data_IF_367728814127
#
_entry.id   IF_367728814127
#
_cell.length_a   1.000
_cell.length_b   1.000
_cell.length_c   1.000
_cell.angle_alpha   90.00
_cell.angle_beta   90.00
_cell.angle_gamma   90.00
#
_symmetry.space_group_name_H-M   'P 1'
#
loop_
_entity.id
_entity.type
_entity.pdbx_description
1 polymer ?
#
# COMPACT_ATOMS: atom_id res chain seq x y z
N UNK A 1 -18.77 15.40 -18.75
CA UNK A 1 -18.51 14.83 -18.04
C UNK A 1 -17.06 15.84 -17.91
N UNK A 2 -16.46 16.31 -16.54
CA UNK A 2 -14.90 16.68 -16.32
C UNK A 2 -14.50 15.83 -16.40
N UNK A 3 -12.94 15.90 -16.80
CA UNK A 3 -11.86 14.82 -16.75
C UNK A 3 -11.64 14.34 -15.77
N UNK A 4 -11.54 13.50 -15.06
CA UNK A 4 -11.20 13.02 -13.47
C UNK A 4 -9.42 13.28 -13.53
N UNK A 5 -8.90 13.79 -12.18
CA UNK A 5 -7.38 13.90 -12.61
C UNK A 5 -7.16 12.92 -12.25
N UNK A 6 -7.68 11.79 -11.46
CA UNK A 6 -7.25 10.43 -10.94
C UNK A 6 -8.18 9.47 -10.99
N UNK A 7 -7.75 7.96 -10.82
CA UNK A 7 -8.85 7.01 -11.46
C UNK A 7 -9.79 6.81 -9.85
N UNK A 8 -9.25 7.75 -8.66
CA UNK A 8 -10.18 7.53 -7.34
C UNK A 8 -10.19 8.47 -6.64
N UNK A 9 -10.96 9.96 -7.74
CA UNK A 9 -11.49 10.93 -7.56
C UNK A 9 -12.50 10.67 -6.07
N UNK A 10 -12.49 11.59 -4.79
CA UNK A 10 -13.61 11.11 -4.26
C UNK A 10 -13.30 9.88 -3.38
N UNK A 11 -12.37 9.46 -2.91
CA UNK A 11 -11.77 8.27 -2.14
C UNK A 11 -11.48 9.16 -1.65
N UNK A 12 -11.31 8.57 0.28
CA UNK A 12 -10.91 9.53 1.21
C UNK A 12 -9.81 8.27 1.82
N UNK A 13 -10.39 7.03 1.83
CA UNK A 13 -9.52 5.72 2.24
C UNK A 13 -8.83 4.72 1.74
N UNK A 14 -7.65 5.24 1.43
CA UNK A 14 -6.85 4.11 0.59
C UNK A 14 -6.29 3.06 1.33
N UNK A 15 -7.27 1.78 1.80
CA UNK A 15 -6.55 0.84 2.16
C UNK A 15 -5.24 -0.18 1.55
N UNK A 16 -3.92 -0.14 1.43
CA UNK A 16 -3.08 -0.71 1.25
C UNK A 16 -2.39 -2.07 1.63
N UNK A 17 -2.50 -3.20 1.01
CA UNK A 17 -2.40 -4.70 1.10
C UNK A 17 -1.72 -4.63 0.04
N UNK A 18 -1.36 -6.68 0.44
CA UNK A 18 -0.42 -7.30 -0.91
C UNK A 18 0.16 -8.11 0.38
N UNK A 19 0.88 -9.31 -0.68
CA UNK A 19 1.95 -10.14 -0.16
C UNK A 19 2.76 -9.79 0.91
N UNK A 20 3.45 -10.31 1.69
CA UNK A 20 4.78 -10.24 2.94
C UNK A 20 5.95 -9.88 2.01
N UNK A 21 6.96 -8.47 2.16
CA UNK A 21 8.12 -8.75 1.36
C UNK A 21 7.45 -7.65 0.10
N UNK A 22 6.41 -7.22 -0.78
CA UNK A 22 6.17 -6.92 -2.06
C UNK A 22 6.13 -5.55 -1.80
N UNK A 23 6.92 -4.88 -0.67
CA UNK A 23 7.00 -3.10 -0.22
C UNK A 23 5.79 -2.54 0.02
N UNK A 24 4.45 -2.84 0.43
CA UNK A 24 3.42 -2.44 0.98
C UNK A 24 3.61 -1.00 1.68
N UNK A 25 4.59 -1.07 3.17
CA UNK A 25 4.79 -0.02 3.35
C UNK A 25 5.24 1.10 2.70
N UNK A 26 6.34 0.60 1.78
CA UNK A 26 6.95 1.47 1.01
C UNK A 26 5.93 2.31 -0.46
N UNK A 27 4.80 1.60 -0.56
CA UNK A 27 3.88 1.72 -1.55
C UNK A 27 2.78 2.67 -0.74
N UNK A 28 2.41 2.42 0.47
CA UNK A 28 1.66 3.40 1.17
C UNK A 28 1.95 4.59 1.42
N UNK A 29 3.72 4.63 1.80
CA UNK A 29 4.32 5.92 1.46
C UNK A 29 4.37 6.81 0.70
N UNK A 30 4.50 5.95 -0.44
CA UNK A 30 4.25 6.95 -1.88
C UNK A 30 3.14 7.53 -2.27
N UNK A 31 2.35 6.83 -2.01
CA UNK A 31 0.94 7.21 -2.10
C UNK A 31 0.32 8.26 -1.30
N UNK A 32 0.89 8.16 -0.43
CA UNK A 32 0.22 9.37 0.65
C UNK A 32 1.03 10.70 0.23
N UNK A 33 2.78 10.78 -0.07
CA UNK A 33 3.31 11.98 -0.60
C UNK A 33 2.31 12.12 -2.53
N UNK A 34 2.44 11.27 -2.87
CA UNK A 34 1.15 11.55 -3.75
C UNK A 34 -0.11 12.28 -3.78
N UNK A 35 -0.58 11.51 -2.77
CA UNK A 35 -2.38 12.32 -2.37
C UNK A 35 -2.21 13.61 -2.09
N UNK A 36 -0.83 13.67 -1.19
CA UNK A 36 -0.54 15.00 -0.56
C UNK A 36 -0.28 16.28 -1.28
N UNK A 37 -0.40 15.92 -2.87
CA UNK A 37 0.03 16.71 -3.86
C UNK A 37 -1.25 17.94 -3.61
N UNK A 38 -0.66 19.53 -4.24
CA UNK A 38 -1.65 20.67 -4.66
C UNK A 38 -2.20 21.14 -3.13
N UNK A 39 -1.62 20.73 -2.13
CA UNK A 39 -1.79 21.26 -0.61
C UNK A 39 -3.18 20.65 -0.05
N UNK A 40 -2.96 19.23 0.04
CA UNK A 40 -3.85 18.09 0.49
C UNK A 40 -3.21 17.82 1.73
N UNK A 41 -3.90 17.46 2.84
CA UNK A 41 -3.52 16.77 4.22
C UNK A 41 -3.89 15.56 3.89
N UNK A 42 -2.60 14.53 4.18
CA UNK A 42 -3.17 12.87 4.55
C UNK A 42 -2.32 13.04 5.63
N UNK A 43 -2.99 11.37 6.47
CA UNK A 43 -2.94 10.50 7.10
C UNK A 43 -2.24 9.66 6.52
N UNK A 44 -1.07 9.00 6.54
CA UNK A 44 -0.31 7.60 6.45
C UNK A 44 -0.47 6.62 8.14
N UNK A 45 -1.19 6.10 7.72
CA UNK A 45 -1.63 4.88 9.04
C UNK A 45 -0.83 3.57 9.11
N UNK A 46 -0.05 3.29 9.88
CA UNK A 46 0.48 2.10 10.07
C UNK A 46 -0.12 1.06 11.51
N UNK A 47 -0.95 -0.21 10.67
CA UNK A 47 -1.67 -0.93 11.64
C UNK A 47 -1.17 -2.18 12.40
N UNK A 48 0.57 -2.33 11.71
CA UNK A 48 1.50 -3.81 12.44
C UNK A 48 2.15 -2.98 13.60
N UNK A 49 2.66 -1.96 13.70
CA UNK A 49 3.59 -1.82 14.77
C UNK A 49 4.58 -1.98 14.90
N UNK A 50 5.15 -1.67 13.29
CA UNK A 50 6.93 -2.24 13.05
C UNK A 50 7.78 -1.21 12.80
N UNK A 51 6.83 0.07 12.95
CA UNK A 51 7.61 1.46 12.82
C UNK A 51 8.24 1.67 11.56
N UNK A 52 7.62 0.65 10.28
CA UNK A 52 8.23 0.69 8.99
C UNK A 52 7.99 1.99 8.58
N UNK A 53 7.03 3.09 8.78
CA UNK A 53 6.92 4.25 8.24
C UNK A 53 7.91 5.04 9.17
N UNK A 54 8.25 4.81 10.22
CA UNK A 54 9.03 5.44 10.71
C UNK A 54 10.77 5.74 10.28
N UNK A 55 11.29 4.07 10.02
CA UNK A 55 12.56 3.63 9.14
C UNK A 55 12.54 4.72 8.00
N UNK A 56 11.23 4.56 6.82
CA UNK A 56 10.78 4.88 5.58
C UNK A 56 11.48 5.98 5.20
N UNK A 57 10.63 6.82 6.23
CA UNK A 57 10.73 8.24 6.23
C UNK A 57 12.18 8.86 7.20
N UNK A 58 13.21 7.89 7.63
CA UNK A 58 13.72 8.63 8.19
C UNK A 58 13.41 9.58 9.53
N UNK A 59 12.58 9.37 10.28
CA UNK A 59 12.20 9.95 11.47
C UNK A 59 12.40 8.96 12.50
N UNK A 60 12.45 9.75 13.88
CA UNK A 60 12.30 8.73 15.03
C UNK A 60 11.31 8.37 15.27
N UNK A 61 11.09 6.50 16.16
CA UNK A 61 10.10 6.18 16.29
C UNK A 61 8.58 6.55 16.86
N UNK A 62 7.28 6.51 15.47
CA UNK A 62 6.40 7.00 16.02
C UNK A 62 5.42 6.45 17.14
N UNK A 63 5.04 7.50 17.83
CA UNK A 63 4.22 7.19 18.80
C UNK A 63 2.80 7.10 18.64
N UNK A 64 1.72 6.60 19.74
CA UNK A 64 0.50 6.49 18.93
C UNK A 64 0.54 8.17 19.53
N UNK A 65 0.60 8.64 18.27
CA UNK A 65 -0.16 10.33 17.66
C UNK A 65 0.40 10.71 16.64
N UNK A 66 -0.07 11.35 16.04
CA UNK A 66 -0.24 12.12 15.03
C UNK A 66 0.53 13.17 14.54
N UNK A 67 2.12 12.74 14.25
CA UNK A 67 2.67 13.10 13.71
C UNK A 67 3.03 13.73 12.13
N UNK A 68 3.20 14.97 11.77
CA UNK A 68 3.75 15.17 10.54
C UNK A 68 5.81 15.05 10.08
N UNK A 69 5.31 14.00 9.34
CA UNK A 69 6.64 13.55 8.88
C UNK A 69 7.44 13.76 7.44
N UNK A 70 6.35 14.86 6.52
CA UNK A 70 6.92 14.87 5.24
C UNK A 70 5.95 15.70 4.63
N UNK A 71 6.28 16.87 3.59
CA UNK A 71 5.56 17.22 2.75
C UNK A 71 5.30 16.41 1.27
N UNK A 72 4.01 16.74 0.75
CA UNK A 72 3.93 16.12 -0.37
C UNK A 72 3.92 16.49 -1.82
N UNK A 73 4.19 15.89 -2.84
CA UNK A 73 4.58 16.56 -3.91
C UNK A 73 3.97 17.80 -4.37
N UNK A 74 5.04 18.82 -4.22
CA UNK A 74 4.61 20.23 -4.86
C UNK A 74 4.30 20.47 -6.50
N UNK A 75 3.90 21.04 -6.83
CA UNK A 75 3.85 21.92 -8.58
C UNK A 75 4.28 23.41 -8.24
N UNK A 76 4.67 24.18 -9.76
CA UNK A 76 5.07 25.06 -9.93
C UNK A 76 3.80 25.84 -9.54
N UNK A 77 2.77 25.58 -9.26
CA UNK A 77 1.84 26.67 -8.77
C UNK A 77 1.44 26.26 -7.51
N UNK A 78 1.43 25.26 -6.69
CA UNK A 78 1.09 24.91 -5.06
C UNK A 78 2.17 24.57 -4.47
N UNK A 79 2.42 24.86 -3.40
CA UNK A 79 3.28 23.58 -2.85
C UNK A 79 2.55 22.36 -1.96
N UNK A 80 3.26 21.46 -2.32
CA UNK A 80 2.72 20.15 -1.80
C UNK A 80 2.39 20.38 -0.14
N UNK A 81 1.02 19.66 0.11
CA UNK A 81 0.56 19.27 1.69
C UNK A 81 1.11 18.75 2.76
N UNK A 82 0.41 18.50 3.96
CA UNK A 82 1.47 18.01 4.99
C UNK A 82 1.14 15.79 4.61
N UNK A 83 1.92 15.59 5.19
CA UNK A 83 1.67 14.17 5.18
C UNK A 83 1.76 13.92 7.03
N UNK A 84 0.80 13.37 7.74
CA UNK A 84 0.71 13.09 8.75
C UNK A 84 1.19 11.56 8.90
N UNK A 85 2.08 11.38 10.03
CA UNK A 85 1.91 9.33 10.18
C UNK A 85 1.40 9.19 12.03
N UNK A 86 0.87 8.04 11.80
CA UNK A 86 0.61 7.25 12.99
C UNK A 86 0.51 6.02 12.80
N UNK A 87 0.96 5.80 13.96
CA UNK A 87 1.33 3.90 14.38
C UNK A 87 0.18 3.85 15.21
N UNK A 88 -0.70 3.11 15.11
CA UNK A 88 -2.34 2.29 15.43
C UNK A 88 -1.55 1.57 16.74
N UNK A 89 -1.82 2.02 17.33
CA UNK A 89 -1.56 0.56 18.71
C UNK A 89 -2.89 0.13 19.04
N UNK A 90 -3.24 -1.03 19.55
CA UNK A 90 -4.68 -1.38 19.79
C UNK A 90 -4.58 -1.50 21.38
N UNK A 91 -3.83 -1.28 22.07
CA UNK A 91 -4.29 -0.88 23.41
C UNK A 91 -4.40 0.65 23.67
N UNK A 92 -3.60 1.33 23.08
CA UNK A 92 -3.82 2.80 23.06
C UNK A 92 -5.55 3.17 22.42
N UNK A 93 -5.81 2.52 21.31
CA UNK A 93 -6.83 2.62 20.53
C UNK A 93 -8.03 1.94 21.82
N UNK A 94 -7.48 1.54 22.48
CA UNK A 94 -8.96 0.51 23.72
C UNK A 94 -9.29 1.48 24.38
N UNK A 95 -7.79 2.08 25.13
CA UNK A 95 -8.13 3.28 25.83
C UNK A 95 -8.40 4.55 25.45
N UNK A 96 -8.30 4.61 24.40
CA UNK A 96 -9.28 6.21 23.65
C UNK A 96 -10.64 5.67 23.66
N UNK A 97 -10.85 4.58 22.84
CA UNK A 97 -12.31 4.25 22.74
C UNK A 97 -12.93 4.45 24.34
N UNK A 98 -12.52 3.50 25.30
CA UNK A 98 -12.85 3.70 26.48
C UNK A 98 -13.11 4.96 27.50
N UNK A 99 -11.82 5.73 27.22
CA UNK A 99 -12.20 7.22 27.50
C UNK A 99 -13.67 7.83 27.19
N UNK A 100 -13.42 7.54 25.69
CA UNK A 100 -14.87 8.52 24.75
C UNK A 100 -16.29 8.01 25.20
N UNK A 101 -16.45 6.50 24.94
CA UNK A 101 -17.79 5.90 25.73
C UNK A 101 -17.92 5.48 26.99
N UNK A 102 -17.11 5.72 27.96
CA UNK A 102 -17.93 4.90 29.57
C UNK A 102 -17.06 6.50 30.24
N UNK A 103 -16.39 7.31 29.78
CA UNK A 103 -15.91 8.63 30.43
C UNK A 103 -14.57 8.32 31.40
N UNK A 104 -13.85 7.25 31.26
CA UNK A 104 -13.33 7.00 32.44
C UNK A 104 -12.03 7.21 32.28
N UNK A 105 -12.34 8.64 32.09
CA UNK A 105 -10.43 9.66 32.20
C UNK A 105 -9.55 8.78 32.64
N UNK A 106 -9.17 8.21 33.82
CA UNK A 106 -8.39 7.69 34.61
C UNK A 106 -8.35 5.94 34.85
N UNK A 107 -9.30 5.59 33.86
CA UNK A 107 -9.07 3.85 34.68
C UNK A 107 -8.05 3.02 33.55
N UNK A 108 -7.64 3.68 32.61
CA UNK A 108 -6.18 3.27 31.38
C UNK A 108 -5.30 2.17 32.75
N UNK A 109 -4.66 3.12 33.36
CA UNK A 109 -3.63 2.91 34.28
C UNK A 109 -4.08 1.57 35.29
N UNK A 110 -5.93 1.53 35.66
CA UNK A 110 -6.31 0.78 36.81
C UNK A 110 -6.40 -0.46 35.36
N UNK A 111 -6.68 -0.27 34.69
CA UNK A 111 -7.53 -1.50 33.44
C UNK A 111 -6.14 -2.02 32.86
N UNK A 112 -4.77 -1.42 33.02
CA UNK A 112 -3.83 -2.12 32.29
C UNK A 112 -3.22 -3.28 34.00
N UNK A 113 -3.14 -2.54 34.74
CA UNK A 113 -2.75 -3.43 35.97
C UNK A 113 -3.61 -4.43 36.25
N UNK A 114 -4.90 -4.48 35.62
CA UNK A 114 -5.68 -5.56 36.30
C UNK A 114 -5.65 -6.92 34.58
N UNK A 115 -4.87 -6.37 34.03
CA UNK A 115 -4.86 -7.49 32.52
C UNK A 115 -5.67 -7.74 32.10
N UNK A 116 -6.31 -6.36 32.23
CA UNK A 116 -8.02 -6.28 30.89
C UNK A 116 -7.88 -5.88 29.65
N UNK A 117 -6.13 -5.66 29.81
CA UNK A 117 -5.64 -5.26 28.27
C UNK A 117 -5.26 -6.80 27.22
N UNK A 118 -4.77 -7.46 28.20
CA UNK A 118 -4.15 -8.55 28.01
C UNK A 118 -5.45 -9.17 27.41
N UNK A 119 -5.99 -9.55 28.59
CA UNK A 119 -7.73 -10.58 28.21
C UNK A 119 -8.45 -10.02 27.07
N UNK A 120 -8.83 -8.62 26.93
CA UNK A 120 -9.43 -7.70 25.27
C UNK A 120 -8.94 -8.32 24.49
N UNK A 121 -7.62 -8.15 24.48
CA UNK A 121 -6.85 -8.58 23.08
C UNK A 121 -6.51 -10.11 22.45
N UNK A 122 -6.77 -10.94 23.71
CA UNK A 122 -6.01 -12.45 23.75
C UNK A 122 -7.58 -12.85 23.13
N UNK A 123 -8.28 -12.94 23.80
CA UNK A 123 -9.46 -13.55 24.08
C UNK A 123 -10.41 -12.81 23.29
N UNK A 124 -10.42 -11.68 22.08
CA UNK A 124 -11.32 -11.24 21.24
C UNK A 124 -10.65 -10.65 19.99
N UNK A 125 -9.73 -11.79 19.50
CA UNK A 125 -9.23 -11.08 18.16
C UNK A 125 -9.59 -10.08 17.56
N UNK A 126 -11.02 -10.48 16.89
CA UNK A 126 -11.51 -8.81 16.18
C UNK A 126 -12.23 -7.65 16.95
N UNK A 127 -11.25 -7.70 18.02
CA UNK A 127 -11.79 -6.52 18.94
C UNK A 127 -10.43 -5.87 18.29
N UNK A 128 -9.35 -6.25 17.83
CA UNK A 128 -8.42 -5.47 17.55
C UNK A 128 -8.45 -4.98 16.38
N UNK A 129 -8.96 -5.67 15.40
CA UNK A 129 -9.43 -5.45 13.98
C UNK A 129 -10.55 -4.03 13.61
N UNK A 130 -11.22 -4.13 15.40
CA UNK A 130 -12.16 -3.01 15.21
C UNK A 130 -11.44 -1.89 15.55
N UNK A 131 -10.62 -1.75 16.64
CA UNK A 131 -10.09 -0.12 17.44
C UNK A 131 -9.21 -0.10 16.15
N UNK A 132 -8.35 -0.76 15.23
CA UNK A 132 -7.37 0.10 14.38
C UNK A 132 -8.35 0.60 13.15
N UNK A 133 -9.56 0.04 12.63
CA UNK A 133 -9.93 -0.13 11.37
C UNK A 133 -10.95 1.32 12.24
N UNK A 134 -11.57 1.64 13.54
CA UNK A 134 -12.28 2.34 13.98
C UNK A 134 -11.37 3.62 13.97
N UNK A 135 -10.24 3.55 14.48
CA UNK A 135 -9.00 4.65 14.19
C UNK A 135 -8.76 5.49 12.84
N UNK A 136 -9.06 4.48 11.67
CA UNK A 136 -9.14 5.18 10.39
C UNK A 136 -10.25 5.61 9.79
N UNK A 137 -11.29 4.69 10.42
CA UNK A 137 -13.00 5.46 9.95
C UNK A 137 -13.46 7.24 11.16
N UNK A 138 -12.17 7.31 11.70
CA UNK A 138 -12.38 8.57 12.54
C UNK A 138 -11.98 8.90 12.11
N UNK A 139 -10.46 9.18 11.18
CA UNK A 139 -9.38 10.28 10.80
C UNK A 139 -10.20 10.53 9.54
N UNK A 140 -10.71 9.54 8.90
CA UNK A 140 -11.68 9.92 7.28
C UNK A 140 -12.86 10.60 7.87
N UNK A 141 -13.84 10.28 8.55
CA UNK A 141 -15.06 11.34 9.49
C UNK A 141 -14.57 13.22 10.37
N UNK A 142 -13.56 13.05 10.60
CA UNK A 142 -13.15 13.76 11.42
C UNK A 142 -12.86 15.50 10.65
N UNK A 143 -13.55 16.68 11.54
CA UNK A 143 -13.95 17.93 10.63
C UNK A 143 -13.35 18.98 11.99
N UNK A 144 -13.05 19.40 11.01
CA UNK A 144 -11.68 20.88 11.55
C UNK A 144 -12.85 22.01 11.60
N UNK A 145 -12.11 23.18 12.21
CA UNK A 145 -12.43 24.23 12.57
C UNK A 145 -13.43 24.47 10.73
N UNK A 146 -14.56 25.28 10.82
CA UNK A 146 -15.38 25.13 9.70
C UNK A 146 -16.07 24.33 9.22
N UNK A 147 -15.78 23.24 9.46
CA UNK A 147 -16.96 21.65 9.44
C UNK A 147 -16.17 21.01 7.92
N UNK A 148 -14.98 21.18 7.58
CA UNK A 148 -13.76 20.97 6.72
C UNK A 148 -13.47 19.90 7.29
N UNK A 149 -13.12 18.36 6.22
CA UNK A 149 -12.51 17.50 6.30
C UNK A 149 -10.70 17.90 7.19
N UNK A 150 -10.49 17.04 8.56
CA UNK A 150 -9.06 17.57 9.01
C UNK A 150 -8.30 17.00 8.08
N UNK A 151 -8.08 15.29 7.57
CA UNK A 151 -7.60 15.03 6.43
C UNK A 151 -8.29 14.90 5.17
N UNK A 152 -7.44 15.07 3.79
CA UNK A 152 -8.15 14.69 2.66
C UNK A 152 -8.26 13.77 2.03
N UNK A 153 -7.13 12.40 2.41
CA UNK A 153 -7.17 11.65 2.31
C UNK A 153 -6.47 10.83 3.95
N UNK A 154 -7.03 9.62 3.74
CA UNK A 154 -6.06 8.63 4.68
C UNK A 154 -5.42 7.19 4.05
N UNK A 155 -4.53 6.96 3.93
CA UNK A 155 -3.57 5.82 3.72
C UNK A 155 -3.15 4.72 4.51
N UNK A 156 -3.80 3.64 4.40
CA UNK A 156 -3.68 2.84 5.90
C UNK A 156 -2.91 1.86 5.20
N UNK A 157 -1.14 1.51 5.94
CA UNK A 157 -0.56 0.33 5.88
C UNK A 157 -0.91 -0.98 6.22
N UNK A 158 -1.81 -2.02 5.44
CA UNK A 158 -2.58 -2.70 6.17
C UNK A 158 -2.54 -4.34 6.35
N UNK A 159 -2.38 -4.98 6.82
CA UNK A 159 -2.27 -6.43 6.85
C UNK A 159 -1.99 -6.63 5.45
N UNK A 160 -1.53 -7.93 5.42
CA UNK A 160 -1.00 -9.02 4.32
C UNK A 160 -2.08 -9.88 3.81
N UNK A 161 -2.34 -10.03 2.47
CA UNK A 161 -3.23 -9.52 1.51
C UNK A 161 -4.24 -11.34 2.16
N UNK A 162 -3.91 -12.46 2.81
CA UNK A 162 -4.47 -13.05 3.59
C UNK A 162 -5.31 -13.41 4.84
N UNK A 163 -5.43 -11.88 5.49
CA UNK A 163 -6.05 -11.36 6.58
C UNK A 163 -6.59 -10.34 5.94
N UNK A 164 -6.56 -9.57 4.75
CA UNK A 164 -7.17 -8.01 4.74
C UNK A 164 -9.33 -8.30 4.67
N UNK A 165 -9.55 -9.21 4.22
CA UNK A 165 -10.82 -10.03 4.25
C UNK A 165 -11.20 -9.73 5.68
N UNK A 166 -10.80 -10.60 6.49
CA UNK A 166 -11.28 -10.75 7.80
C UNK A 166 -11.31 -9.24 8.83
N UNK A 167 -9.55 -8.27 8.55
CA UNK A 167 -9.46 -7.52 9.03
C UNK A 167 -10.46 -6.71 8.77
N UNK A 168 -11.06 -6.21 7.28
CA UNK A 168 -11.94 -5.34 6.69
C UNK A 168 -13.35 -5.69 6.83
N UNK A 169 -14.05 -7.03 7.40
CA UNK A 169 -15.21 -7.31 8.01
C UNK A 169 -15.44 -7.33 9.27
N UNK A 170 -15.39 -6.05 10.10
CA UNK A 170 -15.65 -5.73 11.54
C UNK A 170 -16.61 -6.12 11.99
N UNK A 171 -17.65 -6.20 11.40
CA UNK A 171 -19.17 -6.33 11.63
C UNK A 171 -19.34 -7.87 12.20
N UNK A 172 -18.74 -8.40 11.34
CA UNK A 172 -19.16 -9.88 11.57
C UNK A 172 -18.80 -10.64 12.86
N UNK A 173 -16.84 -10.12 12.87
CA UNK A 173 -16.52 -10.93 14.03
C UNK A 173 -16.63 -10.05 15.35
N UNK A 174 -17.41 -9.03 15.48
CA UNK A 174 -18.03 -8.25 16.48
C UNK A 174 -19.66 -9.08 16.94
N UNK A 175 -20.23 -9.34 15.86
CA UNK A 175 -21.33 -9.58 16.11
C UNK A 175 -22.08 -10.79 17.02
N UNK A 176 -20.72 -11.41 17.45
CA UNK A 176 -20.82 -12.45 18.30
C UNK A 176 -19.95 -12.15 19.71
N UNK A 177 -19.43 -11.22 19.70
CA UNK A 177 -19.20 -10.42 20.79
C UNK A 177 -19.99 -9.00 21.54
N UNK A 178 -20.20 -8.80 20.77
CA UNK A 178 -21.64 -7.72 21.66
C UNK A 178 -22.86 -7.48 20.78
N UNK A 179 -23.88 -8.14 21.38
CA UNK A 179 -24.53 -8.15 20.28
C UNK A 179 -25.49 -6.83 20.51
N UNK A 180 -25.47 -6.51 21.85
CA UNK A 180 -26.14 -4.78 22.42
C UNK A 180 -25.41 -3.92 22.84
N UNK A 181 -24.69 -2.45 22.56
CA UNK A 181 -24.12 -1.55 23.21
C UNK A 181 -23.31 -1.22 22.50
N UNK A 182 -22.46 0.60 23.39
CA UNK A 182 -21.42 1.04 22.14
C UNK A 182 -20.79 0.55 21.17
N UNK A 183 -20.44 -0.67 21.59
CA UNK A 183 -19.25 -1.46 20.67
C UNK A 183 -19.63 -1.63 19.21
N UNK A 184 -20.74 -2.38 19.17
CA UNK A 184 -21.24 -2.36 18.33
C UNK A 184 -22.15 -1.49 17.51
N UNK A 185 -22.69 -0.41 17.70
CA UNK A 185 -22.94 0.87 17.10
C UNK A 185 -21.35 1.66 16.85
N UNK A 186 -20.77 1.41 17.25
CA UNK A 186 -18.70 1.74 17.02
C UNK A 186 -18.66 0.99 15.80
N UNK A 187 -18.75 -0.54 15.80
CA UNK A 187 -18.85 -1.56 14.66
C UNK A 187 -19.51 -1.37 13.49
N UNK A 188 -20.47 -0.80 13.31
CA UNK A 188 -21.71 -0.40 12.48
C UNK A 188 -21.37 1.21 11.42
N UNK A 189 -20.64 2.10 12.57
CA UNK A 189 -20.16 3.02 12.05
C UNK A 189 -19.17 3.07 11.04
N UNK A 190 -17.70 2.19 11.67
CA UNK A 190 -16.42 1.95 10.86
C UNK A 190 -16.95 1.36 9.79
N UNK A 191 -17.95 -0.34 9.77
CA UNK A 191 -18.21 -0.58 8.48
C UNK A 191 -18.94 -0.12 7.54
N UNK A 192 -19.61 1.40 7.63
CA UNK A 192 -20.18 2.02 6.77
C UNK A 192 -19.41 3.03 6.15
N UNK A 193 -17.99 3.24 6.78
CA UNK A 193 -17.01 3.57 6.35
C UNK A 193 -16.41 3.09 5.71
N UNK A 194 -16.05 2.24 5.82
CA UNK A 194 -15.07 1.04 5.18
C UNK A 194 -15.83 0.50 3.86
N UNK A 195 -17.40 0.49 4.04
CA UNK A 195 -18.21 -0.45 2.43
C UNK A 195 -18.30 1.13 1.94
N UNK A 196 -17.95 2.38 2.22
CA UNK A 196 -18.40 3.42 1.27
C UNK A 196 -17.85 3.84 0.72
N UNK A 197 -17.87 4.14 -0.91
CA UNK A 197 -18.02 4.44 -1.90
C UNK A 197 -16.27 5.16 -1.79
N UNK A 198 -16.11 6.05 -0.75
CA UNK A 198 -14.75 6.89 -0.38
C UNK A 198 -14.21 6.03 -0.02
N UNK A 199 -14.03 4.38 0.13
CA UNK A 199 -12.76 3.25 0.68
C UNK A 199 -12.73 2.49 -0.75
N UNK A 200 -11.19 2.24 -0.72
CA UNK A 200 -10.57 1.54 -1.47
C UNK A 200 -9.46 0.49 -0.92
N UNK A 201 -9.76 -1.09 -1.98
CA UNK A 201 -8.13 -1.60 -1.35
C UNK A 201 -7.46 -1.52 -2.61
N UNK A 202 -6.29 -1.18 -2.50
CA UNK A 202 -5.37 -1.65 -3.12
C UNK A 202 -4.66 -2.63 -3.25
N UNK A 203 -3.84 -3.74 -3.80
CA UNK A 203 -3.10 -4.30 -3.84
C UNK A 203 -1.78 -4.26 -4.68
N UNK A 204 -0.65 -4.34 -4.00
CA UNK A 204 0.87 -4.65 -3.96
C UNK A 204 1.23 -5.99 -4.32
N UNK A 205 1.70 -5.78 -5.55
CA UNK A 205 2.55 -7.27 -5.76
C UNK A 205 3.30 -6.94 -6.91
N UNK A 206 4.58 -8.51 -6.34
CA UNK A 206 5.57 -8.38 -7.76
C UNK A 206 5.73 -9.29 -8.48
N UNK A 207 6.21 -9.19 -9.85
CA UNK A 207 5.81 -9.95 -11.06
C UNK A 207 6.37 -11.38 -10.70
N UNK A 208 6.12 -12.34 -9.44
CA UNK A 208 6.21 -13.35 -9.87
C UNK A 208 5.03 -14.25 -8.91
N UNK A 209 5.33 -15.28 -9.11
CA UNK A 209 3.90 -16.43 -9.18
C UNK A 209 3.51 -16.30 -8.11
N UNK A 210 3.76 -16.22 -6.39
CA UNK A 210 3.05 -16.47 -5.31
C UNK A 210 2.66 -15.39 -5.27
N UNK A 211 3.18 -14.09 -4.93
CA UNK A 211 2.27 -12.92 -5.27
C UNK A 211 1.72 -12.71 -6.08
N UNK A 212 1.56 -12.57 -7.02
CA UNK A 212 0.70 -12.71 -8.17
C UNK A 212 -0.79 -13.74 -8.11
N UNK A 213 -0.27 -15.15 -7.38
CA UNK A 213 -1.95 -16.13 -6.71
C UNK A 213 -2.61 -15.12 -6.08
N UNK A 214 -1.84 -14.96 -4.54
CA UNK A 214 -2.17 -14.26 -3.63
C UNK A 214 -2.99 -12.84 -3.50
N UNK A 215 -2.39 -11.80 -4.82
CA UNK A 215 -3.41 -10.64 -5.02
C UNK A 215 -4.71 -11.27 -5.92
N UNK A 216 -4.56 -11.97 -6.80
CA UNK A 216 -6.06 -12.34 -7.29
C UNK A 216 -6.75 -13.48 -6.22
N UNK A 217 -6.19 -14.22 -5.60
CA UNK A 217 -6.98 -14.83 -4.15
C UNK A 217 -7.07 -13.86 -3.46
N UNK A 218 -7.00 -12.85 -3.27
CA UNK A 218 -7.13 -11.78 -2.30
C UNK A 218 -8.09 -10.86 -3.01
N UNK A 219 -8.17 -10.31 -4.41
CA UNK A 219 -9.48 -9.71 -5.13
C UNK A 219 -10.95 -10.57 -4.90
N UNK A 220 -10.93 -12.08 -5.41
CA UNK A 220 -11.49 -12.24 -4.93
C UNK A 220 -11.99 -12.85 -3.91
N UNK A 221 -11.36 -13.06 -2.97
CA UNK A 221 -11.93 -12.95 -1.52
C UNK A 221 -12.74 -11.33 -0.76
N UNK A 222 -12.07 -10.56 -1.17
CA UNK A 222 -12.99 -9.32 -1.39
C UNK A 222 -14.29 -8.61 -1.71
N UNK A 223 -14.02 -9.35 -3.47
CA UNK A 223 -15.48 -9.72 -3.79
C UNK A 223 -16.80 -10.07 -3.45
N UNK A 224 -15.99 -11.22 -2.84
CA UNK A 224 -17.09 -12.41 -2.42
C UNK A 224 -17.48 -11.78 -0.79
N UNK A 225 -16.96 -11.20 -0.07
CA UNK A 225 -17.52 -10.02 1.05
C UNK A 225 -18.69 -9.17 0.72
N UNK A 226 -18.98 -8.79 -0.79
CA UNK A 226 -19.36 -7.55 -1.04
C UNK A 226 -19.65 -6.25 -0.20
N UNK A 227 -19.60 -5.23 -1.17
CA UNK A 227 -19.46 -3.58 -0.29
C UNK A 227 -17.97 -3.21 -0.20
N UNK A 228 -16.94 -4.03 -0.47
CA UNK A 228 -15.96 -3.68 -0.48
C UNK A 228 -15.20 -3.17 -1.98
N UNK A 229 -15.10 -1.97 -2.00
CA UNK A 229 -14.27 -1.90 -3.35
C UNK A 229 -12.56 -2.20 -3.49
N UNK A 230 -12.41 -2.89 -4.46
CA UNK A 230 -11.18 -3.01 -5.51
C UNK A 230 -10.82 -2.06 -6.06
N UNK A 231 -9.19 -1.41 -5.34
CA UNK A 231 -8.67 -0.75 -6.15
C UNK A 231 -7.95 -1.00 -6.91
N UNK A 232 -6.83 -0.78 -7.33
CA UNK A 232 -5.44 -0.71 -8.22
C UNK A 232 -4.42 -2.06 -7.88
N UNK A 233 -4.12 -2.30 -8.89
CA UNK A 233 -3.36 -3.35 -8.37
C UNK A 233 -2.22 -2.43 -8.76
N UNK A 234 -1.03 -2.62 -7.65
CA UNK A 234 0.53 -1.81 -7.68
C UNK A 234 1.58 -2.74 -7.55
N UNK A 235 2.12 -3.14 -8.81
CA UNK A 235 3.37 -4.03 -9.39
C UNK A 235 4.47 -3.39 -9.13
N UNK A 236 5.18 -3.67 -7.63
CA UNK A 236 6.22 -2.78 -7.26
C UNK A 236 7.78 -3.37 -7.80
N UNK A 237 8.73 -2.62 -7.93
CA UNK A 237 10.13 -3.14 -8.52
C UNK A 237 10.01 -4.01 -9.55
N UNK A 238 9.46 -3.46 -10.83
CA UNK A 238 9.41 -3.39 -12.15
C UNK A 238 10.50 -3.07 -12.47
N UNK A 239 11.42 -4.13 -13.64
CA UNK A 239 12.57 -3.70 -14.34
C UNK A 239 12.12 -4.41 -15.68
N UNK A 240 11.88 -3.24 -16.25
CA UNK A 240 11.45 -3.25 -17.54
C UNK A 240 13.02 -4.02 -18.57
N UNK A 241 13.15 -4.86 -19.14
CA UNK A 241 14.43 -4.98 -19.88
C UNK A 241 13.77 -4.32 -21.70
N UNK A 242 15.22 -3.63 -21.72
CA UNK A 242 15.03 -2.61 -22.81
C UNK A 242 15.23 -3.16 -24.34
N UNK A 243 14.33 -4.05 -24.83
CA UNK A 243 14.39 -5.49 -25.97
C UNK A 243 12.69 -4.85 -26.17
N UNK A 244 12.83 -4.76 -27.70
CA UNK A 244 11.33 -5.22 -28.18
C UNK A 244 10.97 -6.50 -28.04
N UNK A 245 9.31 -6.60 -27.64
CA UNK A 245 8.66 -7.85 -27.70
C UNK A 245 9.24 -8.89 -28.24
N UNK A 246 9.11 -8.77 -29.39
CA UNK A 246 9.47 -9.72 -30.41
C UNK A 246 11.23 -10.70 -29.97
N UNK A 247 11.85 -9.55 -29.75
CA UNK A 247 13.71 -10.25 -29.54
C UNK A 247 14.13 -10.58 -27.95
N UNK A 248 12.62 -10.23 -26.81
CA UNK A 248 12.18 -10.96 -25.70
C UNK A 248 12.26 -11.75 -25.81
N UNK A 249 11.28 -12.74 -26.41
CA UNK A 249 11.09 -14.06 -27.21
C UNK A 249 12.00 -14.82 -27.13
N UNK A 250 12.88 -14.59 -28.13
CA UNK A 250 13.94 -15.04 -28.78
C UNK A 250 15.20 -14.78 -27.94
N UNK A 251 15.39 -14.36 -27.24
CA UNK A 251 16.71 -14.17 -26.43
C UNK A 251 16.39 -15.12 -25.16
N UNK A 252 14.97 -15.11 -25.01
CA UNK A 252 14.84 -16.30 -23.80
C UNK A 252 14.72 -17.43 -24.32
N UNK A 253 14.69 -17.95 -25.59
CA UNK A 253 14.73 -19.36 -26.19
C UNK A 253 16.68 -19.64 -26.56
N UNK A 254 17.15 -18.75 -26.29
CA UNK A 254 18.79 -18.86 -26.53
C UNK A 254 18.65 -17.93 -27.87
N UNK A 255 17.92 -17.77 -29.17
CA UNK A 255 18.42 -17.48 -30.29
C UNK A 255 19.16 -16.07 -30.00
N UNK A 256 20.13 -15.93 -29.94
CA UNK A 256 20.89 -14.42 -30.33
C UNK A 256 22.12 -14.90 -30.99
N UNK A 257 22.32 -13.97 -31.74
CA UNK A 257 23.86 -14.18 -33.02
C UNK A 257 24.62 -13.35 -31.77
N UNK A 258 25.46 -14.35 -31.40
CA UNK A 258 26.97 -13.69 -30.28
C UNK A 258 27.43 -13.21 -31.49
N UNK A 259 27.63 -13.64 -32.94
CA UNK A 259 28.60 -12.87 -33.78
C UNK A 259 28.75 -12.02 -34.01
N UNK A 260 27.08 -11.46 -34.39
CA UNK A 260 27.01 -10.30 -34.58
C UNK A 260 27.17 -9.11 -33.45
N UNK A 261 26.53 -9.70 -32.55
CA UNK A 261 27.29 -8.87 -30.64
C UNK A 261 28.60 -8.75 -30.75
N UNK A 262 29.44 -9.60 -31.23
CA UNK A 262 31.13 -9.32 -30.69
C UNK A 262 31.80 -8.38 -31.94
N UNK A 263 30.89 -8.15 -32.94
CA UNK A 263 31.25 -7.24 -34.26
C UNK A 263 30.96 -5.51 -33.72
N UNK A 264 29.70 -6.00 -33.24
CA UNK A 264 28.98 -4.52 -32.70
C UNK A 264 30.05 -4.18 -31.45
N UNK A 265 30.10 -4.97 -30.54
CA UNK A 265 31.51 -4.79 -29.23
C UNK A 265 32.42 -4.12 -29.86
N UNK A 266 33.09 -4.94 -31.26
CA UNK A 266 34.52 -4.73 -32.15
C UNK A 266 34.38 -3.06 -32.36
N UNK A 267 33.40 -2.65 -33.13
CA UNK A 267 33.13 -1.42 -33.41
C UNK A 267 33.07 -0.22 -32.95
N UNK A 268 32.40 -0.94 -31.82
CA UNK A 268 32.62 0.48 -30.38
C UNK A 268 34.06 0.47 -29.47
N UNK A 269 35.02 -0.53 -30.02
CA UNK A 269 36.35 -0.43 -29.89
C UNK A 269 36.64 -1.07 -28.33
N UNK A 270 35.84 -2.00 -28.34
CA UNK A 270 36.27 -2.95 -27.20
C UNK A 270 37.13 -4.68 -27.65
N UNK A 271 38.19 -4.25 -26.98
CA UNK A 271 38.83 -5.15 -27.37
C UNK A 271 38.63 -6.81 -26.57
N UNK A 272 38.86 -8.22 -27.28
CA UNK A 272 38.90 -9.39 -26.52
C UNK A 272 36.84 -9.58 -26.81
N UNK A 273 36.41 -9.18 -27.85
CA UNK A 273 34.97 -9.41 -28.40
C UNK A 273 34.40 -10.24 -28.37
N UNK A 274 34.90 -11.40 -28.34
CA UNK A 274 34.26 -13.00 -28.45
C UNK A 274 33.61 -13.51 -27.50
N UNK A 275 34.74 -13.14 -25.91
CA UNK A 275 34.42 -13.69 -24.67
C UNK A 275 33.39 -12.78 -24.21
N UNK A 276 33.35 -11.56 -24.07
CA UNK A 276 32.43 -10.61 -23.95
C UNK A 276 31.20 -10.81 -24.51
N UNK A 277 31.04 -10.82 -25.58
CA UNK A 277 29.78 -11.59 -26.66
C UNK A 277 29.19 -12.31 -25.78
N UNK A 278 29.87 -13.36 -25.63
CA UNK A 278 29.48 -14.70 -24.93
C UNK A 278 28.55 -14.84 -23.48
N UNK A 279 29.52 -13.79 -22.37
CA UNK A 279 29.16 -13.40 -21.16
C UNK A 279 27.71 -12.26 -21.27
N UNK A 280 27.74 -11.39 -22.28
CA UNK A 280 26.59 -10.51 -22.49
C UNK A 280 25.28 -11.16 -23.28
N UNK A 281 25.45 -11.92 -23.79
CA UNK A 281 24.30 -13.22 -24.28
C UNK A 281 24.11 -13.85 -23.22
N UNK A 282 24.67 -14.63 -22.49
CA UNK A 282 24.27 -15.71 -21.70
C UNK A 282 22.91 -14.19 -20.58
N UNK A 283 23.69 -13.30 -20.09
CA UNK A 283 23.36 -12.34 -19.44
C UNK A 283 21.60 -11.73 -19.90
N UNK A 284 21.99 -11.41 -21.27
CA UNK A 284 20.55 -10.96 -21.78
C UNK A 284 19.64 -12.21 -21.86
N UNK A 285 20.30 -13.71 -22.33
CA UNK A 285 19.35 -14.36 -22.24
C UNK A 285 18.49 -14.68 -20.82
N UNK A 286 19.41 -14.57 -19.66
CA UNK A 286 18.45 -14.90 -18.13
C UNK A 286 17.79 -13.41 -17.83
N UNK A 287 17.85 -12.67 -18.28
CA UNK A 287 17.00 -11.17 -18.45
C UNK A 287 16.23 -11.43 -19.13
N UNK A 288 16.40 -11.79 -20.58
CA UNK A 288 15.37 -12.27 -20.69
C UNK A 288 14.11 -13.20 -20.76
N UNK A 289 14.76 -14.31 -20.23
CA UNK A 289 14.09 -15.61 -19.07
C UNK A 289 12.94 -14.74 -18.27
N UNK A 290 13.53 -14.47 -17.41
CA UNK A 290 13.27 -13.38 -16.24
C UNK A 290 12.27 -12.41 -16.92
N UNK A 291 12.19 -11.28 -17.98
CA UNK A 291 11.23 -10.63 -18.38
C UNK A 291 9.94 -11.40 -19.29
N UNK A 292 10.39 -12.78 -19.73
CA UNK A 292 9.37 -13.14 -20.64
C UNK A 292 8.43 -14.02 -18.86
N UNK A 293 8.73 -14.60 -17.78
CA UNK A 293 7.97 -14.80 -17.19
C UNK A 293 7.07 -14.01 -16.21
N UNK A 294 7.68 -12.96 -15.86
CA UNK A 294 6.99 -11.25 -15.98
C UNK A 294 6.15 -10.99 -16.45
N UNK A 295 6.28 -10.67 -17.62
CA UNK A 295 5.04 -10.45 -18.89
C UNK A 295 3.81 -11.52 -18.63
N UNK A 296 4.35 -12.96 -18.60
CA UNK A 296 3.12 -14.40 -17.90
C UNK A 296 1.98 -13.44 -16.77
N UNK A 297 2.73 -12.74 -16.07
CA UNK A 297 2.61 -13.31 -14.42
C UNK A 297 1.78 -11.33 -14.63
N UNK A 298 1.93 -10.56 -15.32
CA UNK A 298 1.59 -9.47 -15.74
C UNK A 298 -0.18 -9.48 -16.90
N UNK A 299 -0.11 -10.76 -17.67
CA UNK A 299 -1.23 -11.00 -18.44
C UNK A 299 -1.88 -11.96 -17.50
N UNK A 300 -1.91 -12.09 -16.15
CA UNK A 300 -2.27 -12.99 -15.02
C UNK A 300 -3.19 -11.57 -14.41
N UNK A 301 -2.16 -10.50 -14.06
CA UNK A 301 -2.69 -9.43 -13.09
C UNK A 301 -4.36 -8.43 -14.50
N UNK A 302 -3.96 -8.61 -15.64
CA UNK A 302 -4.55 -8.10 -16.61
C UNK A 302 -6.15 -8.45 -16.61
N UNK A 303 -6.16 -9.83 -16.37
CA UNK A 303 -7.13 -10.96 -16.17
C UNK A 303 -8.23 -10.40 -15.46
N UNK A 304 -7.84 -9.81 -13.99
CA UNK A 304 -8.30 -8.96 -12.99
C UNK A 304 -9.67 -7.95 -13.13
N UNK A 305 -9.37 -6.85 -14.59
CA UNK A 305 -9.84 -6.16 -15.05
C UNK A 305 -9.79 -5.03 -14.06
N UNK A 306 -9.18 -4.70 -13.13
CA UNK A 306 -8.31 -3.84 -12.27
C UNK A 306 -7.15 -2.55 -13.13
N UNK A 307 -7.69 -1.37 -12.48
CA UNK A 307 -6.30 -0.52 -12.69
C UNK A 307 -5.21 -0.69 -12.61
N UNK A 308 -4.49 -1.17 -12.95
CA UNK A 308 -2.44 -1.65 -13.13
C UNK A 308 -1.71 -0.66 -13.18
N UNK A 309 -0.76 -0.02 -12.16
CA UNK A 309 0.04 0.59 -11.93
C UNK A 309 1.64 -0.25 -11.71
N UNK A 310 2.29 0.67 -12.15
CA UNK A 310 3.86 0.31 -12.10
C UNK A 310 4.99 0.95 -11.59
N UNK A 311 5.56 0.44 -10.64
CA UNK A 311 6.26 1.05 -10.10
C UNK A 311 7.83 0.87 -10.53
N UNK A 312 8.81 1.48 -10.51
CA UNK A 312 10.06 0.63 -10.80
C UNK A 312 10.89 0.47 -9.56
N UNK A 313 12.01 -0.68 -10.32
CA UNK A 313 12.85 -0.77 -9.01
C UNK A 313 13.72 0.55 -8.48
N UNK A 314 14.11 0.69 -7.14
CA UNK A 314 15.42 1.77 -7.37
C UNK A 314 16.81 0.82 -6.41
N UNK A 315 17.34 1.02 -7.51
CA UNK A 315 18.99 0.49 -7.03
C UNK A 315 19.40 1.15 -5.43
N UNK A 316 19.91 0.72 -4.88
CA UNK A 316 20.98 1.26 -3.21
C UNK A 316 19.81 0.93 -2.63
N UNK A 317 18.63 0.79 -2.80
CA UNK A 317 17.47 0.98 -1.42
C UNK A 317 16.44 2.13 -1.40
N UNK A 318 15.66 2.26 -0.50
CA UNK A 318 14.78 3.23 -0.71
C UNK A 318 14.77 4.24 0.27
N UNK A 319 15.81 5.49 -0.29
CA UNK A 319 15.57 6.56 0.84
C UNK A 319 14.16 7.84 0.37
N UNK A 320 14.33 8.81 1.18
CA UNK A 320 13.59 9.64 0.72
C UNK A 320 13.16 10.07 -0.59
N UNK A 321 14.28 10.24 -1.08
CA UNK A 321 13.93 10.61 -2.95
C UNK A 321 13.95 9.25 -3.76
N UNK A 322 14.00 8.38 -3.18
CA UNK A 322 13.53 7.20 -3.61
C UNK A 322 11.96 7.10 -3.83
N UNK A 323 11.37 7.23 -2.45
CA UNK A 323 10.24 7.21 -2.17
C UNK A 323 8.82 8.70 -3.08
N UNK A 324 9.93 10.01 -3.24
CA UNK A 324 9.65 11.12 -4.06
C UNK A 324 9.06 10.08 -5.49
N UNK A 325 10.39 9.82 -6.24
CA UNK A 325 10.57 8.92 -7.49
C UNK A 325 9.21 8.10 -7.50
N UNK A 326 9.10 7.08 -6.80
CA UNK A 326 7.56 6.30 -6.92
C UNK A 326 6.38 7.30 -6.61
N UNK A 327 6.49 8.39 -5.80
CA UNK A 327 5.23 9.42 -5.77
C UNK A 327 5.01 9.76 -6.88
N UNK A 328 5.58 10.41 -7.26
CA UNK A 328 5.58 10.97 -8.89
C UNK A 328 5.10 10.07 -9.86
N UNK A 329 6.04 8.53 -10.04
CA UNK A 329 5.34 7.86 -10.98
C UNK A 329 4.06 7.04 -10.77
N UNK A 330 3.47 7.02 -9.14
CA UNK A 330 1.87 7.04 -9.10
C UNK A 330 1.01 8.07 -9.91
N UNK A 331 1.46 9.19 -9.77
CA UNK A 331 0.81 10.49 -9.97
C UNK A 331 0.59 10.95 -11.68
N UNK A 332 1.80 10.12 -12.47
CA UNK A 332 1.78 10.03 -13.60
C UNK A 332 1.23 9.33 -14.48
N UNK A 333 0.69 8.02 -13.68
CA UNK A 333 -0.30 6.65 -13.87
C UNK A 333 -1.27 6.95 -13.38
N UNK A 334 -1.66 8.26 -12.83
CA UNK A 334 -2.80 8.78 -11.89
C UNK A 334 -3.83 8.28 -10.84
N UNK A 335 -2.48 7.04 -10.77
CA UNK A 335 -2.89 6.72 -9.01
C UNK A 335 -3.19 7.65 -7.89
N UNK A 336 -3.27 8.56 -8.41
CA UNK A 336 -2.92 9.81 -7.22
C UNK A 336 -3.19 10.89 -7.53
#
# INVERSE_FOLDING_TARGET
>A
MAARDTDWDGVRLHVVTGKGGTGKTTVAGALALALAANGKNVLLMEVEGRQGIAQLFDVPPLPYAERRIAVGLGTQAREGGDVFALVADPESALTEYLEMFYNLRHAGSALARLGVMDFATTIAPGLRDVLLTGKAAEAVRRKGTGGRPVYDAVVMDAPPTGRIGRFLNVSTEVSDLARVGPIRGHADTVQRVIRSPQTVVHFVTVLEEMPVQETLDGITELRSLGGLRSGGIIVNMTRPLELPPGQVQAAAAGDFDEALLALGLKSAGLNNSPDLAAALAAEVCDQARTAAAQNLQQDRLDEAGLPTYQLPWISGGIDLAGLYRLAVALREQKAA
#
